data_IF_517263335876
#
_entry.id   IF_517263335876
#
_cell.length_a   1.000
_cell.length_b   1.000
_cell.length_c   1.000
_cell.angle_alpha   90.00
_cell.angle_beta   90.00
_cell.angle_gamma   90.00
#
_symmetry.space_group_name_H-M   'P 1'
#
loop_
_entity.id
_entity.type
_entity.pdbx_description
1 polymer ?
#
# COMPACT_ATOMS: atom_id res chain seq x y z
N UNK A 1 66.11 -25.87 27.02
CA UNK A 1 65.10 -25.85 27.36
C UNK A 1 64.18 -26.01 26.61
N UNK A 2 63.37 -27.00 25.74
CA UNK A 2 62.51 -26.48 25.18
C UNK A 2 61.38 -26.53 25.41
N UNK A 3 60.50 -25.41 24.90
CA UNK A 3 59.14 -25.06 24.65
C UNK A 3 58.45 -26.35 23.83
N UNK A 4 57.45 -27.26 24.82
CA UNK A 4 56.41 -27.96 24.56
C UNK A 4 55.25 -27.46 23.94
N UNK A 5 54.80 -27.32 22.38
CA UNK A 5 53.38 -26.69 21.71
C UNK A 5 52.46 -27.95 22.49
N UNK A 6 51.51 -27.27 23.52
CA UNK A 6 49.97 -28.21 23.50
C UNK A 6 49.43 -27.66 22.10
N UNK A 7 48.82 -28.72 21.70
CA UNK A 7 47.89 -29.01 20.58
C UNK A 7 46.60 -28.90 21.65
N UNK A 8 45.98 -27.75 21.74
CA UNK A 8 44.39 -28.01 22.06
C UNK A 8 43.62 -28.58 20.90
N UNK A 9 42.58 -29.40 21.18
CA UNK A 9 41.42 -30.24 20.05
C UNK A 9 40.31 -29.80 20.94
N UNK A 10 39.88 -29.07 19.80
CA UNK A 10 38.77 -28.67 20.15
C UNK A 10 37.54 -29.48 19.86
N UNK A 11 36.59 -30.32 20.47
CA UNK A 11 35.55 -31.02 20.40
C UNK A 11 34.44 -30.11 19.48
N UNK A 12 34.28 -30.25 18.40
CA UNK A 12 32.89 -30.03 17.60
C UNK A 12 31.85 -30.86 18.42
N UNK A 13 30.73 -30.15 18.61
CA UNK A 13 29.50 -31.18 19.19
C UNK A 13 28.62 -31.47 17.91
N UNK A 14 28.43 -32.56 17.44
CA UNK A 14 27.83 -33.42 16.16
C UNK A 14 26.48 -32.93 16.40
N UNK A 15 25.71 -31.53 16.02
CA UNK A 15 24.27 -31.22 16.21
C UNK A 15 23.66 -32.37 15.06
N UNK A 16 22.51 -32.83 15.72
CA UNK A 16 21.54 -33.47 15.05
C UNK A 16 20.72 -32.94 14.05
N UNK A 17 21.21 -32.65 12.77
CA UNK A 17 20.51 -31.82 11.64
C UNK A 17 19.13 -32.96 11.65
N UNK A 18 18.03 -31.94 12.19
CA UNK A 18 16.49 -32.53 11.72
C UNK A 18 16.62 -32.08 10.24
N UNK A 19 15.91 -32.93 9.64
CA UNK A 19 15.52 -32.82 8.05
C UNK A 19 14.27 -31.45 7.99
N UNK A 20 14.56 -30.44 7.09
CA UNK A 20 13.08 -29.74 6.95
C UNK A 20 12.10 -30.38 6.63
N UNK A 21 10.99 -30.37 7.22
CA UNK A 21 9.88 -30.79 6.55
C UNK A 21 8.98 -30.12 6.05
N UNK A 22 9.21 -30.80 4.59
CA UNK A 22 8.34 -30.29 3.58
C UNK A 22 6.94 -30.25 3.69
N UNK A 23 6.52 -28.98 4.16
CA UNK A 23 5.09 -28.76 4.86
C UNK A 23 4.67 -28.17 3.01
N UNK A 24 3.18 -29.47 2.82
CA UNK A 24 2.61 -29.18 1.45
C UNK A 24 2.50 -27.63 1.23
N UNK A 25 2.41 -26.65 0.04
CA UNK A 25 1.75 -24.92 0.38
C UNK A 25 0.42 -25.79 0.26
N UNK A 26 -0.45 -25.38 1.06
CA UNK A 26 -1.50 -25.59 1.01
C UNK A 26 -2.28 -24.27 0.04
N UNK A 27 -3.10 -25.16 -0.87
CA UNK A 27 -3.47 -24.21 -1.93
C UNK A 27 -4.18 -23.68 -1.35
N UNK A 28 -4.44 -22.12 -1.43
CA UNK A 28 -5.40 -21.38 -1.46
C UNK A 28 -6.82 -21.66 -1.79
N UNK A 29 -7.99 -21.73 -1.00
CA UNK A 29 -9.19 -21.66 -0.75
C UNK A 29 -9.76 -20.38 -1.66
N UNK A 30 -10.19 -20.33 -3.09
CA UNK A 30 -10.86 -19.71 -4.12
C UNK A 30 -12.23 -20.18 -3.72
N UNK A 31 -13.30 -19.05 -3.35
CA UNK A 31 -14.78 -19.48 -3.63
C UNK A 31 -15.49 -18.15 -4.65
N UNK A 32 -16.24 -18.28 -4.88
CA UNK A 32 -16.90 -17.51 -5.84
C UNK A 32 -17.16 -16.24 -5.16
N UNK A 33 -17.14 -15.09 -5.52
CA UNK A 33 -18.17 -14.00 -5.25
C UNK A 33 -19.68 -13.65 -4.89
N UNK A 34 -20.27 -14.12 -4.14
CA UNK A 34 -21.56 -13.79 -3.80
C UNK A 34 -22.11 -13.21 -2.57
N UNK A 35 -23.40 -12.76 -2.31
CA UNK A 35 -23.33 -11.90 -1.27
C UNK A 35 -23.14 -12.44 0.34
N UNK A 36 -23.49 -14.25 0.39
CA UNK A 36 -23.11 -14.21 1.35
C UNK A 36 -21.45 -14.61 1.35
N UNK A 37 -20.85 -14.88 0.82
CA UNK A 37 -19.39 -15.25 0.79
C UNK A 37 -18.75 -13.44 0.85
N UNK A 38 -19.09 -12.66 0.08
CA UNK A 38 -18.46 -11.19 0.45
C UNK A 38 -18.66 -11.01 1.91
N UNK A 39 -20.22 -11.05 2.23
CA UNK A 39 -20.24 -10.26 3.71
C UNK A 39 -19.62 -11.07 4.80
N UNK A 40 -19.77 -12.25 4.87
CA UNK A 40 -18.84 -13.18 5.78
C UNK A 40 -17.04 -12.85 5.07
N UNK A 41 -16.66 -12.11 4.38
CA UNK A 41 -15.18 -11.57 4.25
C UNK A 41 -14.97 -10.06 5.20
N UNK A 42 -16.14 -9.03 4.52
CA UNK A 42 -16.32 -7.44 4.57
C UNK A 42 -16.43 -7.49 6.22
N UNK A 43 -17.36 -7.88 6.77
CA UNK A 43 -17.72 -8.09 7.90
C UNK A 43 -18.45 -6.46 7.95
N UNK A 44 -18.91 -6.37 7.16
CA UNK A 44 -19.90 -4.76 7.25
C UNK A 44 -20.40 -4.05 5.89
N UNK A 45 -21.72 -4.07 5.97
CA UNK A 45 -22.39 -3.90 5.05
C UNK A 45 -22.17 -2.33 4.66
N UNK A 46 -21.64 -2.00 4.77
CA UNK A 46 -20.99 -0.25 4.50
C UNK A 46 -19.96 -0.48 3.20
N UNK A 47 -19.15 -1.80 3.83
CA UNK A 47 -17.80 -2.17 3.02
C UNK A 47 -18.67 -3.13 2.12
N UNK A 48 -19.61 -3.49 2.03
CA UNK A 48 -20.10 -4.88 0.86
C UNK A 48 -20.50 -3.73 -0.11
N UNK A 49 -21.32 -2.77 0.47
CA UNK A 49 -21.97 -1.47 -0.67
C UNK A 49 -20.99 -0.53 -1.51
N UNK A 50 -19.64 -1.03 -0.91
CA UNK A 50 -18.43 -0.49 -2.28
C UNK A 50 -17.60 -1.45 -2.80
N UNK A 51 -18.53 -2.85 -3.06
CA UNK A 51 -18.05 -3.63 -4.01
C UNK A 51 -18.92 -3.45 -5.22
N UNK A 52 -18.27 -3.01 -6.48
CA UNK A 52 -19.26 -2.64 -7.38
C UNK A 52 -19.16 -3.59 -8.61
N UNK A 53 -20.02 -4.10 -9.32
CA UNK A 53 -20.25 -5.04 -10.28
C UNK A 53 -20.93 -6.58 -9.66
N UNK A 54 -20.96 -7.71 -10.14
CA UNK A 54 -20.89 -8.85 -10.30
C UNK A 54 -20.34 -10.40 -10.26
N UNK A 55 -20.30 -11.18 -9.90
CA UNK A 55 -19.08 -12.29 -10.15
C UNK A 55 -18.05 -12.14 -9.30
N UNK A 56 -16.70 -12.34 -9.69
CA UNK A 56 -15.35 -12.11 -8.95
C UNK A 56 -15.19 -13.22 -8.10
N UNK A 57 -14.24 -13.57 -7.37
CA UNK A 57 -13.54 -14.25 -6.37
C UNK A 57 -13.21 -13.48 -4.82
N UNK A 58 -13.70 -14.58 -4.11
CA UNK A 58 -12.94 -14.52 -2.46
C UNK A 58 -12.08 -15.62 -2.21
N UNK A 59 -11.25 -14.95 -1.54
CA UNK A 59 -9.96 -15.85 -0.61
C UNK A 59 -9.82 -15.64 0.93
N UNK A 60 -9.37 -16.39 1.36
CA UNK A 60 -9.30 -16.21 2.68
C UNK A 60 -7.97 -16.54 3.37
N UNK A 61 -7.12 -15.60 4.27
CA UNK A 61 -6.21 -16.43 4.78
C UNK A 61 -5.55 -15.47 6.10
N UNK A 62 -5.69 -16.21 7.58
CA UNK A 62 -5.19 -15.58 8.28
C UNK A 62 -5.94 -14.44 9.14
N UNK A 63 -7.24 -14.54 8.81
CA UNK A 63 -7.74 -13.22 8.88
C UNK A 63 -8.23 -12.08 8.22
N UNK A 64 -7.21 -12.52 7.01
CA UNK A 64 -7.73 -11.67 5.89
C UNK A 64 -8.26 -11.83 4.87
N UNK A 65 -9.14 -11.05 4.27
CA UNK A 65 -10.24 -11.77 2.85
C UNK A 65 -9.51 -10.89 1.67
N UNK A 66 -9.79 -11.22 0.58
CA UNK A 66 -9.56 -10.67 -0.98
C UNK A 66 -10.84 -11.08 -1.66
N UNK A 67 -10.80 -10.09 -1.82
CA UNK A 67 -11.90 -9.91 -3.06
C UNK A 67 -11.59 -9.33 -4.46
N UNK A 68 -11.71 -10.05 -5.72
CA UNK A 68 -11.23 -9.69 -6.87
C UNK A 68 -12.47 -9.74 -7.88
N UNK A 69 -12.04 -8.99 -9.42
CA UNK A 69 -13.43 -9.40 -9.84
C UNK A 69 -14.48 -8.31 -9.39
N UNK A 70 -14.29 -7.42 -8.71
CA UNK A 70 -15.46 -5.97 -8.51
C UNK A 70 -14.67 -4.85 -8.42
N UNK A 71 -15.26 -3.71 -8.60
CA UNK A 71 -15.31 -2.64 -8.58
C UNK A 71 -15.05 -2.07 -6.93
N UNK A 72 -14.17 -0.98 -7.47
CA UNK A 72 -14.33 -0.11 -5.57
C UNK A 72 -15.05 1.31 -5.39
N UNK A 73 -16.19 1.28 -4.88
CA UNK A 73 -16.97 2.83 -4.73
C UNK A 73 -16.23 3.66 -4.04
N UNK A 74 -15.68 4.24 -4.16
CA UNK A 74 -15.38 5.70 -2.89
C UNK A 74 -16.71 6.46 -3.19
N UNK A 75 -16.78 7.50 -2.14
CA UNK A 75 -17.75 8.36 -2.28
C UNK A 75 -17.80 9.88 -3.42
N UNK A 76 -16.80 9.66 -3.82
CA UNK A 76 -16.13 10.70 -5.61
C UNK A 76 -16.25 9.73 -6.36
N UNK A 77 -15.94 8.64 -6.83
CA UNK A 77 -15.26 7.91 -8.10
C UNK A 77 -15.43 6.27 -7.54
N UNK A 78 -15.43 5.43 -8.77
CA UNK A 78 -15.19 4.29 -8.82
C UNK A 78 -13.66 4.01 -9.86
N UNK A 79 -13.00 3.17 -8.26
CA UNK A 79 -11.73 2.36 -9.14
C UNK A 79 -12.02 0.97 -9.97
N UNK A 80 -11.42 0.52 -11.04
CA UNK A 80 -11.50 -0.45 -11.69
C UNK A 80 -10.48 -1.48 -10.48
N UNK A 81 -10.82 -1.97 -9.48
CA UNK A 81 -10.27 -2.69 -8.76
C UNK A 81 -9.46 -3.44 -9.33
N UNK A 82 -8.34 -4.43 -9.02
CA UNK A 82 -8.01 -5.62 -9.23
C UNK A 82 -8.01 -6.78 -8.57
N UNK A 83 -7.53 -5.83 -6.93
CA UNK A 83 -7.69 -6.96 -5.50
C UNK A 83 -8.39 -5.58 -4.77
N UNK A 84 -9.28 -6.58 -4.05
CA UNK A 84 -9.42 -5.61 -2.57
C UNK A 84 -9.20 -6.82 -1.51
N UNK A 85 -8.74 -5.96 -0.47
CA UNK A 85 -8.28 -6.67 1.07
C UNK A 85 -8.80 -5.79 1.99
N UNK A 86 -9.51 -6.79 3.45
CA UNK A 86 -10.36 -6.61 4.37
C UNK A 86 -9.15 -7.65 5.38
N UNK A 87 -8.52 -6.41 6.38
CA UNK A 87 -7.45 -7.36 6.95
C UNK A 87 -7.81 -6.92 8.81
N UNK A 88 -8.91 -7.63 8.78
CA UNK A 88 -9.54 -7.58 10.36
C UNK A 88 -8.39 -6.93 11.35
N UNK A 89 -7.29 -7.37 11.56
CA UNK A 89 -5.99 -7.00 12.72
C UNK A 89 -5.78 -5.61 12.11
N UNK A 90 -6.00 -4.80 11.02
CA UNK A 90 -5.62 -3.70 10.58
C UNK A 90 -6.56 -2.66 10.98
N UNK A 91 -7.57 -3.49 10.88
CA UNK A 91 -9.22 -2.33 10.87
C UNK A 91 -9.22 -1.65 12.33
N UNK A 92 -9.49 -0.25 12.60
CA UNK A 92 -9.27 0.80 13.32
C UNK A 92 -11.13 0.37 14.10
N UNK A 93 -10.51 0.47 15.25
CA UNK A 93 -11.57 0.18 16.77
C UNK A 93 -12.30 1.59 16.57
N UNK A 94 -13.68 1.04 17.22
CA UNK A 94 -15.11 1.86 16.99
C UNK A 94 -15.74 2.52 16.01
N UNK A 95 -16.57 3.59 15.72
CA UNK A 95 -17.48 4.04 14.72
C UNK A 95 -16.49 5.39 14.03
N UNK A 96 -16.75 4.54 12.88
CA UNK A 96 -16.30 5.89 12.17
C UNK A 96 -15.98 5.54 10.63
N UNK A 97 -15.86 6.18 9.67
CA UNK A 97 -15.64 6.10 8.00
C UNK A 97 -15.41 4.83 7.86
N UNK A 98 -14.08 4.28 8.45
CA UNK A 98 -13.26 2.80 8.40
C UNK A 98 -14.08 1.66 8.35
N UNK A 99 -15.07 1.51 9.07
CA UNK A 99 -15.86 0.40 9.34
C UNK A 99 -16.18 -0.03 7.21
N UNK A 100 -16.38 1.11 6.61
CA UNK A 100 -17.05 1.04 5.16
C UNK A 100 -16.09 0.87 4.33
N UNK A 101 -14.29 0.59 4.97
CA UNK A 101 -13.52 1.04 3.36
C UNK A 101 -12.54 -0.31 3.63
N UNK A 102 -12.33 -0.88 2.70
CA UNK A 102 -11.04 -1.72 2.42
C UNK A 102 -9.64 -1.55 3.38
N UNK A 103 -8.76 -2.44 3.22
CA UNK A 103 -7.26 -2.10 3.93
C UNK A 103 -6.52 -1.97 3.46
N UNK A 104 -6.84 -2.24 1.70
CA UNK A 104 -6.13 -1.94 0.55
C UNK A 104 -6.67 -2.68 -0.76
N UNK A 105 -6.68 -1.73 -1.26
CA UNK A 105 -7.24 -1.07 -2.91
C UNK A 105 -5.82 -1.47 -3.74
N UNK A 106 -5.84 -2.29 -5.20
CA UNK A 106 -4.75 -2.05 -5.98
C UNK A 106 -5.84 -1.80 -6.82
N UNK A 107 -5.21 -1.05 -8.04
CA UNK A 107 -5.63 -0.78 -9.18
C UNK A 107 -4.68 -0.30 -10.47
N UNK A 108 -5.12 -0.37 -11.56
CA UNK A 108 -4.13 0.42 -12.41
C UNK A 108 -4.72 1.75 -13.05
N UNK A 109 -4.38 2.63 -13.23
CA UNK A 109 -5.02 4.17 -13.25
C UNK A 109 -4.76 4.54 -14.38
N UNK A 110 -6.04 4.16 -14.99
CA UNK A 110 -6.52 4.24 -16.77
C UNK A 110 -5.36 5.08 -17.52
N UNK A 111 -5.66 6.85 -16.94
CA UNK A 111 -5.19 7.78 -17.34
C UNK A 111 -3.84 7.72 -17.73
N UNK A 112 -2.98 7.33 -16.34
CA UNK A 112 -1.70 7.76 -16.23
C UNK A 112 -1.12 6.32 -16.49
N UNK A 113 -1.63 5.34 -17.12
CA UNK A 113 -1.22 3.69 -16.84
C UNK A 113 -0.57 3.40 -15.70
N UNK A 114 -0.15 3.64 -14.17
CA UNK A 114 0.71 3.22 -13.59
C UNK A 114 -0.20 2.38 -12.48
N UNK A 115 0.76 1.49 -11.87
CA UNK A 115 -0.04 0.47 -10.83
C UNK A 115 -0.09 1.46 -9.38
N UNK A 116 -1.54 1.59 -8.84
CA UNK A 116 -1.54 2.54 -7.39
C UNK A 116 -2.60 1.65 -6.33
N UNK A 117 -2.03 1.99 -5.75
CA UNK A 117 -2.59 1.31 -4.45
C UNK A 117 -2.52 2.58 -3.01
N UNK A 118 -3.98 1.85 -2.64
CA UNK A 118 -4.19 2.73 -1.13
C UNK A 118 -4.34 1.59 0.20
N UNK A 119 -3.66 1.78 0.68
CA UNK A 119 -3.09 0.53 1.70
C UNK A 119 -3.69 1.39 3.26
N UNK A 120 -4.03 0.88 4.33
CA UNK A 120 -3.88 1.21 5.86
C UNK A 120 -2.59 1.14 6.03
N UNK A 121 -2.31 1.80 7.29
CA UNK A 121 -1.29 1.99 8.19
C UNK A 121 -2.10 0.34 9.28
N UNK A 122 -1.26 -0.75 9.52
CA UNK A 122 -1.23 -1.63 10.51
C UNK A 122 -1.49 -1.22 12.08
N UNK A 123 -0.42 -0.06 12.18
CA UNK A 123 0.06 0.24 13.63
C UNK A 123 -1.38 1.66 14.02
N UNK A 124 -1.59 2.82 13.32
CA UNK A 124 -2.19 3.80 13.66
C UNK A 124 -3.71 3.83 12.91
N UNK A 125 -3.36 2.70 11.60
CA UNK A 125 -5.17 3.05 10.99
C UNK A 125 -5.57 3.92 10.03
N UNK A 126 -4.26 5.19 9.97
CA UNK A 126 -4.64 5.88 8.47
C UNK A 126 -4.03 5.83 7.24
N UNK A 127 -5.00 5.95 6.77
CA UNK A 127 -4.60 5.53 4.90
C UNK A 127 -3.67 6.00 4.20
N UNK A 128 -2.95 5.35 3.26
CA UNK A 128 -1.93 5.69 2.77
C UNK A 128 -1.92 5.84 1.08
N UNK A 129 -1.85 6.46 -0.04
CA UNK A 129 -1.38 6.38 -1.34
C UNK A 129 -0.15 6.04 -1.63
N UNK A 130 0.18 4.94 -3.45
CA UNK A 130 1.04 4.86 -3.82
C UNK A 130 1.16 4.68 -5.23
N UNK A 131 2.25 4.90 -5.88
CA UNK A 131 1.87 4.88 -7.14
C UNK A 131 3.28 4.04 -7.67
N UNK A 132 3.51 3.22 -8.96
CA UNK A 132 4.30 2.46 -8.83
C UNK A 132 4.70 2.72 -10.29
N UNK A 133 6.23 3.43 -10.27
CA UNK A 133 6.44 3.88 -11.38
C UNK A 133 7.57 2.96 -12.78
N UNK A 134 7.71 2.78 -13.21
CA UNK A 134 8.50 1.66 -13.95
C UNK A 134 10.40 1.95 -14.32
N UNK A 135 11.49 1.29 -14.63
CA UNK A 135 12.61 1.36 -14.54
C UNK A 135 13.31 2.77 -15.36
N UNK A 136 12.57 3.10 -16.69
CA UNK A 136 12.75 4.02 -17.52
C UNK A 136 12.45 5.43 -17.18
N UNK A 137 11.46 5.55 -16.13
CA UNK A 137 10.48 6.64 -15.39
C UNK A 137 11.97 7.39 -15.07
N UNK A 138 11.98 9.08 -15.36
CA UNK A 138 12.85 9.93 -14.63
C UNK A 138 13.81 9.77 -13.13
N UNK A 139 12.64 9.34 -12.49
CA UNK A 139 12.64 9.46 -10.84
C UNK A 139 12.78 8.33 -10.91
N UNK A 140 12.97 6.82 -11.11
CA UNK A 140 13.11 5.87 -10.96
C UNK A 140 14.37 5.84 -10.03
N UNK A 141 14.36 4.88 -8.72
CA UNK A 141 15.56 5.12 -7.72
C UNK A 141 15.79 6.18 -6.88
N UNK A 142 14.91 6.88 -7.27
CA UNK A 142 14.84 8.70 -6.57
C UNK A 142 14.02 8.10 -4.84
N UNK A 143 14.91 8.52 -3.85
CA UNK A 143 14.44 8.94 -2.15
C UNK A 143 13.37 9.88 -2.78
N UNK A 144 12.11 9.58 -1.53
CA UNK A 144 11.46 10.59 -1.50
C UNK A 144 11.26 11.92 -1.35
N UNK A 145 12.69 12.04 -0.16
CA UNK A 145 13.18 13.61 0.46
C UNK A 145 14.22 13.95 -0.44
N UNK A 146 14.44 12.96 -1.41
CA UNK A 146 15.31 13.72 -2.28
C UNK A 146 14.98 14.33 -3.63
N UNK A 147 13.37 14.03 -4.07
CA UNK A 147 12.74 15.21 -4.99
C UNK A 147 12.91 16.60 -4.67
N UNK A 148 13.30 17.07 -5.84
CA UNK A 148 13.41 18.45 -5.45
C UNK A 148 12.05 19.01 -5.43
N UNK A 149 11.18 20.12 -4.77
CA UNK A 149 10.23 20.91 -4.16
C UNK A 149 9.75 21.58 -5.92
N UNK A 150 10.68 21.79 -6.89
CA UNK A 150 10.58 22.17 -8.29
C UNK A 150 10.06 21.41 -9.15
N UNK A 151 10.47 20.28 -8.82
CA UNK A 151 9.87 19.15 -10.06
C UNK A 151 8.47 19.31 -9.86
N UNK A 152 7.91 19.94 -8.60
CA UNK A 152 6.79 20.27 -9.11
C UNK A 152 5.83 18.65 -8.52
N UNK A 153 5.73 18.14 -7.41
CA UNK A 153 5.07 17.17 -7.05
C UNK A 153 4.13 17.67 -5.77
N UNK A 154 2.75 17.72 -5.80
CA UNK A 154 1.87 18.36 -4.46
C UNK A 154 1.30 17.20 -4.58
N UNK A 155 1.49 16.90 -3.36
CA UNK A 155 0.08 15.65 -2.98
C UNK A 155 0.20 15.78 -1.09
N UNK A 156 -0.90 14.90 -0.77
CA UNK A 156 -1.07 15.20 1.55
C UNK A 156 0.06 15.01 1.63
N UNK A 157 0.61 16.75 2.63
CA UNK A 157 1.99 16.39 2.92
C UNK A 157 3.30 16.32 2.33
N UNK A 158 2.86 15.81 0.93
CA UNK A 158 4.08 15.83 -0.08
C UNK A 158 4.69 14.30 -0.09
N UNK A 159 5.87 13.89 -0.80
CA UNK A 159 5.81 12.06 -0.34
C UNK A 159 6.75 11.86 0.62
N UNK A 160 6.73 11.12 1.32
CA UNK A 160 6.51 10.41 2.54
C UNK A 160 6.81 9.15 2.36
N UNK A 161 7.37 8.27 1.42
CA UNK A 161 7.58 6.91 0.90
C UNK A 161 8.27 6.97 -0.26
N UNK A 162 9.34 6.26 -0.86
CA UNK A 162 9.67 5.76 -2.07
C UNK A 162 10.47 4.70 -1.62
N UNK A 163 10.32 3.64 -2.64
CA UNK A 163 11.41 2.49 -2.33
C UNK A 163 11.29 1.22 -3.84
N UNK A 164 12.05 0.61 -4.06
CA UNK A 164 11.43 -0.91 -4.71
C UNK A 164 10.61 -1.31 -4.20
N UNK A 165 9.55 -2.09 -5.43
CA UNK A 165 8.35 -3.28 -4.79
C UNK A 165 9.43 -4.24 -3.76
N UNK A 166 8.18 -4.11 -2.89
CA UNK A 166 8.72 -5.37 -1.96
C UNK A 166 8.09 -7.05 -2.23
N UNK A 167 9.15 -7.29 -3.10
CA UNK A 167 9.09 -8.74 -3.44
C UNK A 167 9.39 -9.36 -2.61
N UNK A 168 8.67 -10.66 -1.61
CA UNK A 168 9.03 -11.39 -0.54
C UNK A 168 9.74 -12.82 -1.09
N UNK A 169 10.28 -13.01 -0.14
CA UNK A 169 11.28 -14.35 -0.25
C UNK A 169 10.13 -15.41 -0.12
N UNK A 170 9.30 -15.86 -1.28
CA UNK A 170 8.92 -17.21 -1.35
C UNK A 170 8.11 -17.40 -2.97
N UNK A 171 8.19 -18.24 -3.73
CA UNK A 171 7.43 -18.49 -4.56
C UNK A 171 5.81 -18.87 -4.70
N UNK A 172 5.38 -18.74 -3.57
CA UNK A 172 4.04 -18.88 -2.84
C UNK A 172 3.72 -17.60 -2.84
N UNK A 173 2.38 -16.86 -2.71
CA UNK A 173 1.42 -15.84 -2.92
C UNK A 173 0.73 -16.32 -1.22
N UNK A 174 0.92 -15.16 -0.81
CA UNK A 174 0.56 -15.21 0.66
C UNK A 174 -0.60 -13.74 0.92
N UNK A 175 -1.67 -13.97 1.07
CA UNK A 175 -2.86 -13.00 1.29
C UNK A 175 -2.54 -12.13 2.22
N UNK A 176 -2.42 -13.14 3.53
CA UNK A 176 -1.81 -12.19 5.06
C UNK A 176 -0.91 -11.61 4.99
N UNK A 177 0.20 -11.68 4.18
CA UNK A 177 1.38 -10.73 3.52
C UNK A 177 1.41 -9.55 2.89
N UNK A 178 0.54 -10.26 1.50
CA UNK A 178 0.69 -8.72 0.50
C UNK A 178 -0.38 -7.64 0.78
N UNK A 179 -1.50 -8.30 1.80
CA UNK A 179 -2.57 -7.16 2.19
C UNK A 179 -2.31 -6.00 2.83
N UNK A 180 -0.42 -5.87 3.39
CA UNK A 180 0.35 -4.85 3.89
C UNK A 180 0.90 -4.67 2.94
N UNK A 181 1.67 -5.26 2.25
CA UNK A 181 2.80 -4.60 1.29
C UNK A 181 2.49 -3.95 -0.07
N UNK A 182 3.09 -2.69 -0.02
CA UNK A 182 3.52 -2.14 -1.13
C UNK A 182 4.14 -3.04 -2.55
N UNK A 183 2.83 -3.67 -2.79
CA UNK A 183 3.59 -4.43 -4.10
C UNK A 183 1.95 -4.41 -5.32
N UNK A 184 2.93 -4.81 -6.42
CA UNK A 184 2.00 -4.90 -7.59
C UNK A 184 1.12 -6.38 -7.29
N UNK A 185 0.21 -6.17 -8.15
CA UNK A 185 -0.41 -6.92 -8.27
C UNK A 185 -0.29 -8.26 -9.48
N UNK A 186 0.39 -9.24 -8.65
CA UNK A 186 0.40 -10.33 -10.30
C UNK A 186 -0.67 -11.17 -10.88
N UNK A 187 -0.98 -10.23 -11.87
CA UNK A 187 -1.92 -10.63 -13.13
C UNK A 187 -1.33 -12.18 -13.83
N UNK A 188 -2.12 -13.69 -13.32
CA UNK A 188 -1.81 -14.75 -14.23
C UNK A 188 -3.33 -15.45 -14.07
N UNK A 189 -3.08 -15.95 -15.67
CA UNK A 189 -2.52 -15.23 -16.65
C UNK A 189 -2.52 -14.12 -17.04
N UNK A 190 -1.51 -13.41 -17.55
CA UNK A 190 -1.66 -12.11 -18.41
C UNK A 190 -2.87 -12.11 -19.42
N UNK A 191 -3.80 -11.33 -18.93
CA UNK A 191 -4.96 -10.89 -19.47
C UNK A 191 -3.92 -9.65 -19.52
N UNK A 192 -4.16 -9.64 -21.76
CA UNK A 192 -3.91 -9.16 -22.20
C UNK A 192 -4.39 -8.00 -22.34
N UNK A 193 -3.50 -6.89 -21.93
CA UNK A 193 -4.13 -5.48 -21.91
C UNK A 193 -3.41 -4.55 -23.26
N UNK A 194 -4.14 -4.03 -23.95
CA UNK A 194 -3.74 -3.10 -25.27
C UNK A 194 -2.72 -2.23 -24.58
N UNK A 195 -1.83 -2.24 -25.36
CA UNK A 195 -0.82 -1.45 -25.47
C UNK A 195 -0.93 0.20 -25.97
N UNK A 196 -1.87 0.60 -25.27
CA UNK A 196 -2.26 2.59 -25.59
C UNK A 196 -1.18 3.29 -25.42
N UNK A 197 -0.06 3.35 -24.02
CA UNK A 197 0.54 3.84 -24.14
C UNK A 197 2.55 3.20 -24.63
N UNK A 198 3.25 4.20 -25.39
CA UNK A 198 4.36 3.79 -25.33
C UNK A 198 5.57 3.92 -24.23
N UNK A 199 4.54 4.07 -22.53
CA UNK A 199 5.16 3.39 -21.76
C UNK A 199 4.37 2.85 -20.57
N UNK A 200 3.70 1.66 -21.18
CA UNK A 200 2.39 0.82 -20.58
C UNK A 200 3.71 -0.82 -20.52
N UNK A 201 5.04 0.10 -19.61
CA UNK A 201 5.41 -0.94 -18.77
C UNK A 201 4.31 -1.00 -17.95
N UNK A 202 4.05 -2.49 -17.56
CA UNK A 202 3.48 -3.09 -16.43
C UNK A 202 4.43 -3.14 -15.21
N UNK A 203 3.91 -2.63 -14.04
CA UNK A 203 4.94 -2.93 -12.63
C UNK A 203 4.68 -4.67 -12.33
N UNK A 204 4.33 -5.30 -13.23
CA UNK A 204 4.95 -6.67 -13.25
C UNK A 204 6.34 -7.01 -12.89
N UNK A 205 7.40 -6.09 -13.37
CA UNK A 205 8.51 -5.95 -13.13
C UNK A 205 9.03 -5.85 -11.86
N UNK A 206 9.44 -6.69 -11.35
CA UNK A 206 10.25 -6.93 -9.79
C UNK A 206 11.15 -5.68 -9.38
N UNK A 207 11.71 -4.80 -10.64
CA UNK A 207 12.73 -3.48 -10.36
C UNK A 207 11.43 -2.29 -9.76
N UNK A 208 9.91 -2.70 -10.40
CA UNK A 208 9.55 -1.22 -10.20
C UNK A 208 9.29 -0.23 -8.94
N UNK A 209 9.50 1.15 -8.92
CA UNK A 209 9.80 2.05 -7.98
C UNK A 209 8.35 2.66 -7.10
N UNK A 210 8.03 2.76 -6.13
CA UNK A 210 6.81 3.00 -5.16
C UNK A 210 6.96 4.66 -4.77
N UNK A 211 6.27 5.51 -5.06
CA UNK A 211 6.14 6.45 -4.63
C UNK A 211 5.33 6.61 -3.32
N UNK A 212 4.93 7.15 -2.34
CA UNK A 212 3.55 7.48 -1.89
C UNK A 212 3.19 8.80 -0.93
N UNK A 213 2.30 8.87 -0.22
CA UNK A 213 2.38 9.93 1.17
C UNK A 213 1.37 9.00 2.09
N UNK A 214 1.29 9.73 2.98
CA UNK A 214 0.61 8.93 4.51
C UNK A 214 -0.35 9.85 5.16
N UNK A 215 -1.30 9.75 5.55
CA UNK A 215 -2.46 10.56 6.01
C UNK A 215 -2.16 10.45 7.68
N UNK A 216 -1.04 10.79 7.99
CA UNK A 216 -0.82 11.28 9.75
C UNK A 216 -0.32 12.18 9.86
N UNK A 217 -0.48 13.39 9.14
CA UNK A 217 -0.19 14.34 9.37
C UNK A 217 -0.65 15.77 10.25
N UNK A 218 -0.34 16.78 10.69
CA UNK A 218 -0.42 17.63 12.10
C UNK A 218 -1.89 17.79 12.54
N UNK A 219 -3.28 17.59 10.93
CA UNK A 219 -4.50 17.96 11.45
C UNK A 219 -5.18 16.49 10.71
N UNK A 220 -4.61 16.17 10.74
CA UNK A 220 -5.41 14.09 10.27
C UNK A 220 -5.55 13.44 11.49
N UNK A 221 -7.19 13.21 11.25
CA UNK A 221 -7.73 12.64 12.59
C UNK A 221 -7.07 10.78 12.27
N UNK A 222 -6.39 10.10 13.32
CA UNK A 222 -5.47 9.48 13.14
C UNK A 222 -6.80 8.38 14.05
N UNK A 223 -7.19 7.06 13.38
CA UNK A 223 -8.41 6.17 14.48
C UNK A 223 -7.65 5.77 15.03
N UNK A 224 -6.51 5.26 15.27
CA UNK A 224 -6.03 4.44 16.52
C UNK A 224 -5.25 5.31 17.59
N UNK A 225 -5.15 6.67 17.24
CA UNK A 225 -4.03 7.53 17.77
C UNK A 225 -4.33 7.52 19.38
N UNK A 226 -3.45 6.89 20.42
CA UNK A 226 -3.49 7.23 21.65
C UNK A 226 -3.71 8.43 22.14
N UNK A 227 -4.44 8.80 23.10
CA UNK A 227 -4.30 10.02 23.71
C UNK A 227 -3.41 11.14 24.19
N UNK A 228 -2.11 10.11 23.97
CA UNK A 228 -1.01 10.53 24.52
C UNK A 228 0.65 10.56 23.86
N UNK A 229 0.29 10.44 22.45
CA UNK A 229 1.42 10.11 21.15
C UNK A 229 1.84 11.75 20.66
N UNK A 230 0.75 12.85 20.43
CA UNK A 230 1.36 14.00 20.23
C UNK A 230 1.08 14.73 20.98
N UNK A 231 2.22 16.15 21.22
CA UNK A 231 2.13 16.98 22.30
C UNK A 231 0.89 17.99 22.17
N UNK A 232 -0.20 17.73 21.38
CA UNK A 232 -1.28 18.93 21.21
C UNK A 232 -2.52 18.35 21.68
N UNK A 233 -2.51 18.53 22.82
CA UNK A 233 -3.75 18.24 23.80
C UNK A 233 -4.80 19.60 23.14
N UNK A 234 -5.31 19.87 22.03
CA UNK A 234 -5.94 20.76 21.92
C UNK A 234 -7.74 19.81 20.85
N UNK A 235 -8.07 19.86 21.60
CA UNK A 235 -9.38 19.40 20.97
C UNK A 235 -10.47 20.92 20.50
N UNK A 236 -9.69 21.64 20.17
CA UNK A 236 -9.94 23.12 19.16
C UNK A 236 -9.38 22.61 17.74
N UNK A 237 -8.22 21.95 17.22
CA UNK A 237 -8.12 21.88 16.17
C UNK A 237 -9.22 20.65 15.63
N UNK A 238 -9.78 21.07 14.79
CA UNK A 238 -10.69 20.35 14.04
C UNK A 238 -10.28 19.41 13.05
N UNK A 239 -9.78 18.27 13.67
CA UNK A 239 -8.39 16.94 13.11
C UNK A 239 -9.30 16.18 11.96
N UNK A 240 -9.46 16.31 11.00
CA UNK A 240 -10.00 15.51 9.45
C UNK A 240 -9.68 14.28 9.74
N UNK A 241 -10.50 13.18 9.44
CA UNK A 241 -10.07 11.74 8.81
C UNK A 241 -10.05 11.79 7.46
N UNK A 242 -8.69 11.46 6.41
CA UNK A 242 -8.31 11.20 5.49
C UNK A 242 -9.40 9.94 4.86
N UNK A 243 -10.32 10.24 4.46
CA UNK A 243 -11.16 8.92 3.87
C UNK A 243 -10.68 8.47 2.81
N UNK A 244 -11.10 6.46 2.22
CA UNK A 244 -10.65 6.09 0.33
C UNK A 244 -11.33 7.01 0.15
N UNK A 245 -11.70 8.00 -0.13
CA UNK A 245 -12.06 8.98 -1.73
C UNK A 245 -11.45 10.27 -1.58
N UNK A 246 -10.83 10.48 -0.37
CA UNK A 246 -9.50 11.62 -0.08
C UNK A 246 -8.44 10.83 -0.94
N UNK A 247 -8.10 9.93 -0.23
CA UNK A 247 -6.97 9.24 -0.36
C UNK A 247 -6.45 8.41 -2.08
N UNK A 248 -7.34 7.89 -2.77
CA UNK A 248 -7.96 7.67 -3.94
C UNK A 248 -7.41 8.85 -5.06
N UNK A 249 -8.48 9.92 -4.78
CA UNK A 249 -8.18 11.16 -5.40
C UNK A 249 -6.91 11.58 -5.50
N UNK A 250 -6.29 11.56 -3.99
CA UNK A 250 -4.40 12.15 -4.11
C UNK A 250 -3.83 11.42 -4.94
N UNK A 251 -4.37 9.80 -4.80
CA UNK A 251 -3.24 8.72 -5.62
C UNK A 251 -3.07 9.04 -7.12
N UNK A 252 -4.52 8.92 -7.95
CA UNK A 252 -4.69 9.19 -8.91
C UNK A 252 -3.58 11.10 -9.47
N UNK A 253 -4.17 11.71 -8.38
CA UNK A 253 -3.19 13.14 -9.02
C UNK A 253 -1.87 12.73 -8.68
N UNK A 254 -1.10 12.06 -7.85
CA UNK A 254 0.04 11.92 -7.56
C UNK A 254 0.55 11.28 -9.02
N UNK A 255 -0.42 10.05 -9.80
CA UNK A 255 -0.37 9.05 -11.09
C UNK A 255 -0.09 9.49 -12.19
N UNK A 256 -0.98 10.97 -12.00
CA UNK A 256 -0.95 11.96 -13.44
C UNK A 256 -0.07 12.57 -13.17
N UNK A 257 0.64 13.53 -12.33
CA UNK A 257 2.47 14.26 -11.72
C UNK A 257 3.36 13.40 -12.22
N UNK A 258 2.78 12.24 -11.95
CA UNK A 258 4.19 11.27 -12.28
C UNK A 258 4.67 11.13 -13.97
N UNK A 259 3.31 10.73 -14.67
CA UNK A 259 2.70 10.76 -15.65
C UNK A 259 3.53 11.94 -16.43
N UNK A 260 3.03 12.97 -16.07
CA UNK A 260 3.58 14.21 -16.97
C UNK A 260 4.73 14.28 -17.04
N UNK A 261 5.93 13.98 -15.68
CA UNK A 261 6.92 14.12 -15.70
C UNK A 261 7.69 13.23 -16.19
N UNK A 262 7.35 11.94 -16.77
CA UNK A 262 8.13 10.42 -17.89
C UNK A 262 8.16 10.91 -19.07
N UNK A 263 6.89 12.18 -19.43
CA UNK A 263 6.88 12.80 -20.75
C UNK A 263 6.97 13.97 -20.98
N UNK A 264 8.16 14.85 -20.33
CA UNK A 264 8.68 15.74 -19.77
C UNK A 264 7.45 16.94 -19.75
N UNK A 265 6.79 16.69 -19.59
CA UNK A 265 5.45 17.95 -19.23
C UNK A 265 5.63 18.35 -17.92
N UNK A 266 4.80 19.32 -17.71
CA UNK A 266 4.14 20.58 -16.74
C UNK A 266 3.50 19.21 -15.58
N UNK A 267 3.99 19.05 -14.18
CA UNK A 267 2.58 18.28 -13.40
C UNK A 267 1.23 19.12 -13.85
N UNK A 268 0.43 18.15 -13.61
CA UNK A 268 -1.52 18.85 -13.48
C UNK A 268 -1.42 19.71 -12.32
N UNK A 269 -2.02 20.71 -12.42
CA UNK A 269 -2.78 21.34 -10.81
C UNK A 269 -3.37 20.85 -9.99
N UNK A 270 -3.04 21.02 -8.66
CA UNK A 270 -3.81 20.07 -7.85
C UNK A 270 -5.13 20.52 -8.15
N UNK A 271 -5.94 19.20 -7.54
CA UNK A 271 -7.84 19.79 -7.31
C UNK A 271 -7.51 20.45 -6.04
N UNK A 272 -8.02 21.82 -5.83
CA UNK A 272 -8.44 22.48 -4.50
C UNK A 272 -7.17 22.58 -3.89
N UNK A 273 -7.00 23.41 -2.94
CA UNK A 273 -6.21 23.59 -1.62
C UNK A 273 -5.86 22.63 -1.41
N UNK A 274 -4.56 22.06 -0.74
CA UNK A 274 -4.29 21.58 -0.37
C UNK A 274 -4.50 21.33 1.32
N UNK A 275 -4.49 20.41 2.64
CA UNK A 275 -5.19 20.45 3.90
C UNK A 275 -4.07 21.54 4.35
N UNK A 276 -4.14 22.20 5.32
CA UNK A 276 -3.36 22.42 6.60
C UNK A 276 -2.77 21.05 6.93
N UNK A 277 -1.33 21.37 7.08
CA UNK A 277 -0.36 20.11 7.20
C UNK A 277 0.26 20.53 8.65
N UNK A 278 -0.10 22.20 9.36
CA UNK A 278 -0.04 22.42 10.61
C UNK A 278 2.14 22.54 10.34
N UNK A 279 2.62 23.46 11.53
CA UNK A 279 3.91 23.57 11.56
C UNK A 279 4.33 21.96 12.23
N UNK A 280 4.88 21.16 11.89
CA UNK A 280 5.25 19.83 12.71
C UNK A 280 6.52 20.12 12.97
N UNK A 281 6.62 20.34 14.37
CA UNK A 281 8.09 20.75 14.38
C UNK A 281 8.87 19.54 14.85
N UNK A 282 8.86 17.72 14.63
CA UNK A 282 9.66 17.03 14.01
C UNK A 282 10.51 17.23 13.19
N UNK A 283 10.05 17.65 11.70
CA UNK A 283 10.30 17.86 10.24
C UNK A 283 11.51 18.55 10.48
N UNK A 284 11.93 19.27 11.31
CA UNK A 284 13.29 20.31 11.31
C UNK A 284 13.87 19.60 11.83
N UNK A 285 13.84 18.93 12.80
CA UNK A 285 14.79 18.08 13.96
C UNK A 285 15.70 16.71 13.06
N UNK A 286 15.49 16.30 11.80
CA UNK A 286 16.04 15.24 11.08
C UNK A 286 16.53 15.58 9.74
N UNK A 287 17.96 16.46 10.57
CA UNK A 287 19.26 17.11 9.79
C UNK A 287 20.30 16.43 10.21
N UNK A 288 20.65 15.50 9.96
CA UNK A 288 22.00 15.05 10.50
C UNK A 288 22.29 13.68 9.94
#
# INVERSE_FOLDING_TARGET
MEKKSTKSTALVPTGRHKAPVKRKAATLAVVPATDDTLLSIVDSELALAKLIGAGGDVAREGGVGLVTGRAYATRECVVPAEEIFYDQAARPGGKGAWLGEADKVSWRDEVSGYDCIMLRNTDDGFLCGYVGIPQDHPLWGWDANAVPPDIGIDVHGGLTYSRLCEEGPSPTRRIAVEARRICHVTLRPAVYHPVEHATDHRVEDSHAWWFGFSCDHAYDLIPNDRPNSSGSKSSELARIYRDDAYVVRETIALAAQLRAIAEGGAAPARDGAPPPLGLDPGRGARRG
#
